data_IF_718382460127
#
_entry.id   IF_718382460127
#
_cell.length_a   1.000
_cell.length_b   1.000
_cell.length_c   1.000
_cell.angle_alpha   90.00
_cell.angle_beta   90.00
_cell.angle_gamma   90.00
#
_symmetry.space_group_name_H-M   'P 1'
#
loop_
_entity.id
_entity.type
_entity.pdbx_description
1 polymer ?
#
# COMPACT_ATOMS: atom_id res chain seq x y z
N UNK A 1 -13.12 -28.36 4.81
CA UNK A 1 -11.83 -28.41 4.89
C UNK A 1 -11.80 -27.55 3.76
N UNK A 2 -10.49 -26.82 4.13
CA UNK A 2 -10.35 -25.68 3.92
C UNK A 2 -9.60 -26.00 1.83
N UNK A 3 -10.18 -25.27 1.29
CA UNK A 3 -9.77 -25.84 -0.35
C UNK A 3 -8.49 -25.26 -1.02
N UNK A 4 -7.58 -25.63 -0.80
CA UNK A 4 -6.35 -25.02 -1.18
C UNK A 4 -6.50 -24.80 -2.65
N UNK A 5 -6.12 -23.45 -2.60
CA UNK A 5 -6.11 -22.51 -4.11
C UNK A 5 -5.28 -22.96 -4.92
N UNK A 6 -5.75 -23.63 -6.25
CA UNK A 6 -4.70 -24.39 -7.44
C UNK A 6 -3.84 -23.30 -7.99
N UNK A 7 -2.67 -22.46 -7.58
CA UNK A 7 -1.93 -21.87 -8.27
C UNK A 7 -1.70 -22.07 -9.50
N UNK A 8 -1.98 -22.03 -10.76
CA UNK A 8 -1.53 -22.52 -11.86
C UNK A 8 -1.11 -21.10 -13.05
N UNK A 9 0.30 -21.59 -13.14
CA UNK A 9 1.09 -20.41 -13.51
C UNK A 9 1.22 -20.51 -14.90
N UNK A 10 0.90 -19.84 -15.73
CA UNK A 10 0.83 -19.86 -16.91
C UNK A 10 2.04 -18.51 -17.33
N UNK A 11 3.21 -18.49 -17.68
CA UNK A 11 3.89 -17.59 -18.23
C UNK A 11 3.62 -17.07 -19.51
N UNK A 12 2.88 -15.74 -19.96
CA UNK A 12 2.59 -14.93 -20.71
C UNK A 12 3.49 -14.35 -21.04
N UNK A 13 4.14 -13.76 -22.57
CA UNK A 13 5.28 -13.65 -23.68
C UNK A 13 5.55 -12.42 -23.44
N UNK A 14 5.48 -11.92 -22.51
CA UNK A 14 5.81 -10.58 -21.75
C UNK A 14 7.10 -10.45 -20.71
N UNK A 15 8.71 -10.25 -20.83
CA UNK A 15 9.08 -10.46 -19.54
C UNK A 15 8.66 -9.83 -18.03
N UNK A 16 7.74 -8.41 -18.68
CA UNK A 16 7.54 -7.65 -17.32
C UNK A 16 5.79 -7.62 -16.78
N UNK A 17 5.40 -8.97 -17.38
CA UNK A 17 3.74 -9.08 -16.78
C UNK A 17 3.61 -10.32 -16.37
N UNK A 18 3.15 -10.85 -14.88
CA UNK A 18 2.97 -11.51 -14.24
C UNK A 18 1.27 -11.54 -14.29
N UNK A 19 0.93 -13.18 -14.74
CA UNK A 19 -0.36 -13.71 -14.19
C UNK A 19 -0.37 -14.14 -13.35
N UNK A 20 -1.89 -14.23 -12.55
CA UNK A 20 -1.79 -14.71 -11.21
C UNK A 20 -2.92 -15.03 -11.34
N UNK A 21 -3.09 -16.32 -11.79
CA UNK A 21 -4.56 -16.82 -11.57
C UNK A 21 -5.35 -17.07 -10.04
N UNK A 22 -6.05 -16.65 -9.83
CA UNK A 22 -7.04 -17.27 -8.24
C UNK A 22 -8.68 -17.31 -8.45
N UNK A 23 -8.34 -19.18 -8.34
CA UNK A 23 -9.95 -19.96 -8.89
C UNK A 23 -10.87 -19.39 -7.09
N UNK A 24 -11.83 -19.61 -7.86
CA UNK A 24 -13.24 -19.14 -7.37
C UNK A 24 -14.58 -20.13 -7.18
N UNK A 25 -14.70 -20.45 -6.26
CA UNK A 25 -16.28 -21.19 -6.43
C UNK A 25 -17.24 -20.75 -6.75
N UNK A 26 -17.73 -19.36 -6.48
CA UNK A 26 -18.84 -18.79 -6.76
C UNK A 26 -18.08 -16.91 -6.59
N UNK A 27 -19.31 -16.00 -7.20
CA UNK A 27 -18.90 -14.48 -7.27
C UNK A 27 -18.76 -13.90 -5.69
N UNK A 28 -19.40 -14.80 -4.76
CA UNK A 28 -19.63 -13.91 -3.44
C UNK A 28 -18.22 -14.75 -2.39
N UNK A 29 -17.06 -15.15 -3.15
CA UNK A 29 -16.17 -15.28 -2.32
C UNK A 29 -14.74 -14.14 -2.74
N UNK A 30 -15.06 -13.10 -3.67
CA UNK A 30 -14.68 -12.03 -3.95
C UNK A 30 -15.50 -10.95 -2.78
N UNK A 31 -16.95 -11.22 -2.27
CA UNK A 31 -17.16 -9.93 -1.31
C UNK A 31 -17.44 -10.64 0.30
N UNK A 32 -17.46 -9.26 0.62
CA UNK A 32 -17.96 -10.08 2.59
C UNK A 32 -19.14 -10.76 2.44
N UNK A 33 -19.24 -11.47 3.03
CA UNK A 33 -20.62 -12.49 3.14
C UNK A 33 -21.40 -11.60 4.39
N UNK A 34 -21.41 -10.21 5.01
CA UNK A 34 -21.56 -9.45 6.19
C UNK A 34 -22.67 -8.34 4.70
N UNK A 35 -22.20 -8.60 3.82
CA UNK A 35 -22.73 -7.25 2.62
C UNK A 35 -23.95 -7.70 2.11
N UNK A 36 -25.00 -7.32 2.20
CA UNK A 36 -25.92 -7.97 1.55
C UNK A 36 -26.32 -7.38 0.09
N UNK A 37 -26.07 -6.10 -0.05
CA UNK A 37 -25.59 -5.23 -1.07
C UNK A 37 -25.76 -5.85 -2.46
N UNK A 38 -26.48 -5.03 -3.30
CA UNK A 38 -25.81 -5.24 -4.96
C UNK A 38 -24.83 -5.56 -5.17
N UNK A 39 -24.17 -6.33 -6.01
CA UNK A 39 -22.64 -6.85 -6.36
C UNK A 39 -21.98 -5.41 -6.82
N UNK A 40 -22.03 -4.55 -7.52
CA UNK A 40 -22.09 -3.16 -7.46
C UNK A 40 -21.33 -2.39 -6.74
N UNK A 41 -21.86 -2.49 -5.45
CA UNK A 41 -21.83 -1.77 -4.23
C UNK A 41 -21.28 -2.91 -2.91
N UNK A 42 -20.88 -3.88 -3.19
CA UNK A 42 -20.97 -4.73 -1.85
C UNK A 42 -19.19 -4.53 -2.02
N UNK A 43 -19.06 -4.57 -0.68
CA UNK A 43 -17.44 -4.61 -0.44
C UNK A 43 -16.91 -5.88 -0.36
N UNK A 44 -15.42 -5.64 -1.14
CA UNK A 44 -15.10 -6.45 -1.21
C UNK A 44 -13.89 -7.08 0.20
N UNK A 45 -13.99 -8.86 -0.04
CA UNK A 45 -13.80 -9.10 0.94
C UNK A 45 -12.63 -9.59 1.69
N UNK A 46 -12.40 -9.26 2.87
CA UNK A 46 -10.65 -9.07 3.41
C UNK A 46 -9.60 -10.42 3.02
N UNK A 47 -10.43 -11.47 3.29
CA UNK A 47 -9.96 -13.08 2.61
C UNK A 47 -9.58 -13.12 1.43
N UNK A 48 -10.16 -12.55 0.63
CA UNK A 48 -9.82 -11.97 -0.98
C UNK A 48 -8.99 -11.70 -1.24
N UNK A 49 -8.70 -10.34 -0.56
CA UNK A 49 -7.83 -9.44 -0.65
C UNK A 49 -6.18 -9.92 -0.10
N UNK A 50 -6.35 -10.72 1.02
CA UNK A 50 -5.39 -10.99 1.45
C UNK A 50 -4.28 -12.25 0.65
N UNK A 51 -5.31 -13.18 -0.21
CA UNK A 51 -4.95 -13.93 -1.02
C UNK A 51 -4.32 -13.39 -2.40
N UNK A 52 -5.27 -12.14 -2.55
CA UNK A 52 -4.75 -11.55 -3.70
C UNK A 52 -3.12 -10.66 -2.90
N UNK A 53 -3.08 -10.21 -1.83
CA UNK A 53 -1.54 -9.65 -1.34
C UNK A 53 -0.77 -10.88 -1.04
N UNK A 54 -0.82 -11.74 -1.24
CA UNK A 54 0.25 -12.62 -0.68
C UNK A 54 0.74 -13.02 -2.16
N UNK A 55 -0.07 -13.12 -3.33
CA UNK A 55 0.77 -13.67 -4.52
C UNK A 55 1.23 -12.39 -5.06
N UNK A 56 1.04 -11.17 -4.89
CA UNK A 56 1.28 -9.87 -5.04
C UNK A 56 3.51 -9.76 -4.50
N UNK A 57 2.63 -9.91 -3.51
CA UNK A 57 4.43 -9.87 -2.31
C UNK A 57 5.12 -11.08 -2.59
N UNK A 58 4.61 -12.34 -3.36
CA UNK A 58 5.73 -13.45 -3.21
C UNK A 58 6.19 -12.70 -4.73
N UNK A 59 6.33 -12.62 -5.94
CA UNK A 59 6.10 -12.08 -6.99
C UNK A 59 7.40 -10.70 -7.20
N UNK A 60 7.04 -9.98 -5.93
CA UNK A 60 7.70 -8.54 -6.28
C UNK A 60 7.89 -7.53 -7.33
N UNK A 61 7.00 -7.84 -8.06
CA UNK A 61 6.76 -7.24 -9.53
C UNK A 61 6.09 -6.15 -10.12
N UNK A 62 6.01 -4.56 -10.61
CA UNK A 62 5.64 -3.61 -10.97
C UNK A 62 4.42 -3.85 -11.54
N UNK A 63 4.21 -5.47 -12.37
CA UNK A 63 2.93 -5.72 -12.98
C UNK A 63 2.17 -6.44 -13.12
N UNK A 64 0.66 -6.57 -12.20
CA UNK A 64 0.05 -7.87 -12.27
C UNK A 64 -0.99 -8.24 -12.67
N UNK A 65 -1.15 -9.11 -13.88
CA UNK A 65 -2.63 -9.05 -14.08
C UNK A 65 -3.10 -10.47 -13.12
N UNK A 66 -4.35 -10.14 -12.95
CA UNK A 66 -5.10 -11.19 -11.55
C UNK A 66 -6.17 -11.59 -13.05
N UNK A 67 -6.22 -12.90 -12.86
CA UNK A 67 -7.07 -13.86 -13.46
C UNK A 67 -7.94 -14.48 -12.76
N UNK A 68 -9.24 -14.23 -12.59
CA UNK A 68 -10.13 -14.96 -12.07
C UNK A 68 -11.03 -16.21 -12.90
N UNK A 69 -10.49 -17.33 -11.95
CA UNK A 69 -11.07 -18.74 -12.98
C UNK A 69 -12.26 -19.15 -12.04
N UNK A 70 -13.32 -19.47 -12.41
CA UNK A 70 -14.16 -20.23 -12.21
C UNK A 70 -14.66 -21.24 -12.95
N UNK A 71 -16.00 -22.15 -12.22
CA UNK A 71 -16.35 -23.45 -13.09
C UNK A 71 -17.30 -22.50 -14.26
N UNK A 72 -17.36 -22.36 -15.76
CA UNK A 72 -17.84 -22.20 -16.58
C UNK A 72 -19.80 -22.55 -16.64
N UNK A 73 -20.07 -23.55 -15.93
CA UNK A 73 -21.57 -23.20 -15.44
C UNK A 73 -22.22 -22.50 -14.80
N UNK A 74 -21.19 -21.41 -13.67
CA UNK A 74 -21.76 -20.61 -13.10
C UNK A 74 -21.48 -19.18 -13.37
N UNK A 75 -20.89 -19.58 -14.76
CA UNK A 75 -20.36 -17.57 -15.39
C UNK A 75 -21.82 -16.89 -15.76
N UNK A 76 -21.83 -15.77 -15.39
CA UNK A 76 -22.24 -14.95 -15.65
C UNK A 76 -22.11 -13.58 -16.17
N UNK A 77 -22.20 -13.26 -17.70
CA UNK A 77 -21.56 -12.17 -18.10
C UNK A 77 -21.95 -10.95 -17.97
N UNK A 78 -22.80 -10.73 -17.41
CA UNK A 78 -23.57 -9.26 -16.55
C UNK A 78 -22.72 -8.97 -15.46
N UNK A 79 -22.97 -10.27 -14.55
CA UNK A 79 -22.09 -10.12 -13.20
C UNK A 79 -20.53 -9.72 -13.19
N UNK A 80 -20.28 -10.48 -14.41
CA UNK A 80 -18.56 -10.12 -14.31
C UNK A 80 -18.41 -8.77 -14.36
N UNK A 81 -19.20 -8.47 -15.81
CA UNK A 81 -18.89 -6.86 -15.86
C UNK A 81 -19.27 -5.94 -14.97
N UNK A 82 -20.31 -6.27 -14.41
CA UNK A 82 -20.43 -5.42 -12.91
C UNK A 82 -19.10 -5.40 -11.48
N UNK A 83 -18.59 -6.75 -11.72
CA UNK A 83 -17.74 -7.24 -10.70
C UNK A 83 -16.51 -6.88 -11.06
N UNK A 84 -16.02 -6.95 -12.53
CA UNK A 84 -14.76 -6.11 -13.07
C UNK A 84 -14.75 -4.56 -12.85
N UNK A 85 -15.69 -3.96 -12.72
CA UNK A 85 -15.47 -2.52 -13.04
C UNK A 85 -15.99 -2.36 -11.34
N UNK A 86 -16.35 -3.02 -10.42
CA UNK A 86 -16.03 -2.79 -8.72
C UNK A 86 -14.96 -3.13 -8.19
N UNK A 87 -14.08 -4.14 -8.78
CA UNK A 87 -13.26 -4.01 -8.33
C UNK A 87 -11.80 -3.15 -8.65
N UNK A 88 -11.95 -2.77 -10.40
CA UNK A 88 -10.98 -1.89 -11.00
C UNK A 88 -11.52 -0.28 -9.95
N UNK A 89 -12.48 0.01 -9.58
CA UNK A 89 -12.81 1.29 -8.42
C UNK A 89 -12.19 0.43 -7.40
N UNK A 90 -12.62 -0.29 -6.80
CA UNK A 90 -11.57 -1.02 -5.29
C UNK A 90 -10.22 -0.14 -6.00
N UNK A 91 -9.51 -1.15 -6.23
CA UNK A 91 -8.24 -0.99 -6.67
C UNK A 91 -7.35 0.58 -7.07
N UNK A 92 -8.55 1.08 -7.84
CA UNK A 92 -7.84 2.70 -8.23
C UNK A 92 -8.07 3.49 -6.75
N UNK A 93 -8.91 3.49 -6.33
CA UNK A 93 -9.51 4.32 -4.49
C UNK A 93 -8.04 3.60 -3.55
N UNK A 94 -7.97 2.55 -3.24
CA UNK A 94 -6.83 1.89 -2.48
C UNK A 94 -5.06 2.94 -3.28
N UNK A 95 -5.24 2.53 -4.68
CA UNK A 95 -3.68 3.39 -5.18
C UNK A 95 -3.75 4.97 -4.31
N UNK A 96 -4.82 5.49 -4.95
CA UNK A 96 -5.33 6.72 -4.93
C UNK A 96 -5.16 7.17 -3.30
N UNK A 97 -5.19 6.82 -2.03
CA UNK A 97 -5.14 6.44 -0.56
C UNK A 97 -3.62 6.30 -0.34
N UNK A 98 -2.62 5.10 -0.82
CA UNK A 98 -1.69 4.70 -0.84
C UNK A 98 -0.47 6.15 -1.19
N UNK A 99 -0.95 6.81 -2.38
CA UNK A 99 0.07 7.76 -3.03
C UNK A 99 -0.55 9.08 -2.37
N UNK A 100 -1.84 9.45 -1.70
CA UNK A 100 -1.76 10.73 -0.70
C UNK A 100 -1.29 10.47 0.61
N UNK A 101 -1.14 9.28 1.00
CA UNK A 101 -0.40 8.85 3.05
C UNK A 101 0.98 9.78 2.46
N UNK A 102 1.84 8.59 1.38
CA UNK A 102 3.39 8.78 0.98
C UNK A 102 3.64 10.16 0.72
N UNK A 103 2.61 10.49 0.26
CA UNK A 103 2.90 12.31 -0.13
C UNK A 103 2.88 12.99 1.02
N UNK A 104 2.00 13.04 2.32
CA UNK A 104 1.69 13.61 3.42
C UNK A 104 2.89 13.22 4.51
N UNK A 105 3.50 11.97 4.15
CA UNK A 105 4.63 11.32 4.88
C UNK A 105 5.75 11.98 4.33
N UNK A 106 6.35 12.06 3.34
CA UNK A 106 7.42 12.83 2.52
C UNK A 106 7.46 14.35 2.98
N UNK A 107 6.13 14.84 2.91
CA UNK A 107 6.00 15.86 2.99
C UNK A 107 6.68 16.51 4.48
N UNK A 108 6.21 15.79 5.58
CA UNK A 108 6.44 16.48 7.12
C UNK A 108 8.14 15.72 7.23
N UNK A 109 8.43 15.14 6.56
CA UNK A 109 9.84 14.69 6.46
C UNK A 109 11.01 15.99 5.97
N UNK A 110 10.51 16.25 5.17
CA UNK A 110 10.87 17.34 4.24
C UNK A 110 11.23 18.61 4.86
N UNK A 111 9.74 19.05 5.79
CA UNK A 111 10.01 19.89 6.46
C UNK A 111 10.65 20.10 7.58
N UNK A 112 10.96 18.94 8.31
CA UNK A 112 12.23 18.94 9.66
C UNK A 112 13.12 18.61 9.15
N UNK A 113 13.69 18.61 8.02
CA UNK A 113 15.22 18.50 7.61
C UNK A 113 15.55 20.02 6.88
N UNK A 114 14.75 20.71 6.62
CA UNK A 114 14.56 22.42 6.44
C UNK A 114 14.46 22.87 7.72
N UNK A 115 13.77 22.75 8.84
CA UNK A 115 13.44 23.03 9.77
C UNK A 115 14.85 22.73 10.57
N UNK A 116 15.38 21.75 10.64
CA UNK A 116 17.04 21.51 10.97
C UNK A 116 18.06 22.38 10.78
N UNK A 117 18.05 22.63 9.33
CA UNK A 117 18.98 23.08 8.76
C UNK A 117 18.91 24.67 8.69
N UNK A 118 17.78 25.15 9.02
CA UNK A 118 17.62 26.79 9.92
C UNK A 118 17.89 27.01 10.83
N UNK A 119 17.75 25.66 11.47
CA UNK A 119 18.18 26.12 13.01
C UNK A 119 19.33 25.97 13.22
N UNK A 120 20.60 24.95 12.18
CA UNK A 120 21.82 25.02 12.21
C UNK A 120 22.46 26.01 11.68
N UNK A 121 22.16 26.90 11.02
CA UNK A 121 22.71 28.24 10.51
C UNK A 121 22.21 29.08 11.70
N UNK A 122 21.20 29.02 12.01
CA UNK A 122 20.80 30.30 13.28
C UNK A 122 22.10 30.01 14.15
N UNK A 123 22.26 28.88 14.91
CA UNK A 123 23.11 28.71 15.68
C UNK A 123 24.58 29.10 15.06
N UNK A 124 24.94 28.62 14.07
CA UNK A 124 26.14 28.70 13.17
C UNK A 124 26.45 30.83 13.45
N UNK A 125 25.56 31.37 13.26
CA UNK A 125 25.30 32.92 13.34
C UNK A 125 25.38 33.55 14.68
N UNK A 126 24.71 32.67 15.56
CA UNK A 126 24.80 33.32 16.96
C UNK A 126 26.43 32.82 17.26
N UNK A 127 26.98 31.95 16.98
CA UNK A 127 28.11 31.40 17.81
C UNK A 127 29.45 32.77 16.84
N UNK A 128 29.09 32.80 15.89
CA UNK A 128 30.23 33.65 14.97
C UNK A 128 29.78 35.03 15.59
N UNK A 129 29.05 35.67 16.11
CA UNK A 129 28.50 37.08 16.62
C UNK A 129 28.90 37.15 18.05
N UNK A 130 29.16 36.06 18.56
CA UNK A 130 29.29 35.42 20.32
C UNK A 130 29.54 34.57 20.44
N UNK A 131 31.24 34.34 20.28
CA UNK A 131 31.71 33.24 20.09
C UNK A 131 32.07 32.18 21.59
N UNK A 132 32.63 33.27 22.71
CA UNK A 132 32.54 32.79 24.11
C UNK A 132 31.72 32.48 25.18
N UNK A 133 30.73 32.99 24.70
CA UNK A 133 29.17 32.58 25.61
C UNK A 133 28.39 31.38 24.87
N UNK A 134 28.59 30.98 23.59
CA UNK A 134 28.08 29.80 22.90
C UNK A 134 28.41 28.64 23.58
N UNK A 135 29.73 28.39 23.80
CA UNK A 135 30.78 27.33 23.43
C UNK A 135 30.72 26.88 25.25
N UNK A 136 30.75 28.18 25.94
CA UNK A 136 30.44 27.51 27.17
C UNK A 136 28.70 27.03 27.92
N UNK A 137 28.03 27.41 27.14
CA UNK A 137 26.42 27.02 27.34
C UNK A 137 26.45 25.58 26.60
N UNK A 138 27.25 25.35 25.61
CA UNK A 138 26.93 23.85 25.03
C UNK A 138 27.97 22.89 25.74
N UNK A 139 28.94 23.63 26.41
CA UNK A 139 29.74 22.81 26.95
C UNK A 139 28.84 22.30 28.83
N UNK A 140 28.43 23.28 29.17
CA UNK A 140 27.60 23.12 30.19
C UNK A 140 26.38 22.09 29.77
N UNK A 141 25.49 22.11 29.18
CA UNK A 141 24.67 21.38 28.74
C UNK A 141 24.90 19.64 28.03
N UNK A 142 25.76 19.96 27.41
CA UNK A 142 26.73 18.97 27.31
C UNK A 142 26.97 17.49 28.89
N UNK A 143 28.04 18.54 29.72
CA UNK A 143 28.45 17.96 30.80
C UNK A 143 27.37 17.49 31.83
N UNK A 144 25.94 18.06 31.81
CA UNK A 144 24.62 17.49 32.83
C UNK A 144 24.69 15.86 32.49
N UNK A 145 25.23 14.98 33.22
CA UNK A 145 24.38 13.65 33.38
C UNK A 145 23.36 13.87 33.79
N UNK A 146 22.50 12.74 32.35
CA UNK A 146 20.80 12.58 32.24
C UNK A 146 21.26 11.72 34.13
N UNK A 147 20.42 12.01 34.84
CA UNK A 147 19.98 11.62 35.98
C UNK A 147 18.27 11.53 35.80
#
# INVERSE_FOLDING_TARGET
MKTEAIYQHQQTASPDIYEISIWLDCYDDIFSSFDSRPLSERSVSDDFLSEVRKVCDEKNRNKIHLKLAMPENLRKEDDEKVIIKRLHVYFKNCQQTVKTEVKNKNLKGIFYIVFGAVLMLFASYISYNKPEKFAVHAMVILSEPAS
#
